data_IF_108016900992
#
_entry.id   IF_108016900992
#
_cell.length_a   1.000
_cell.length_b   1.000
_cell.length_c   1.000
_cell.angle_alpha   90.00
_cell.angle_beta   90.00
_cell.angle_gamma   90.00
#
_symmetry.space_group_name_H-M   'P 1'
#
loop_
_entity.id
_entity.type
_entity.pdbx_description
1 polymer ?
#
# COMPACT_ATOMS: atom_id res chain seq x y z
N UNK A 1 20.48 32.01 33.33
CA UNK A 1 21.55 33.02 32.83
C UNK A 1 21.70 33.02 31.26
N UNK A 2 21.41 34.17 30.42
CA UNK A 2 21.45 34.06 29.21
C UNK A 2 22.74 34.33 28.49
N UNK A 3 23.22 33.45 27.63
CA UNK A 3 24.74 33.79 27.34
C UNK A 3 24.40 34.43 25.69
N UNK A 4 24.32 35.32 25.77
CA UNK A 4 23.89 36.09 24.11
C UNK A 4 25.09 36.02 23.75
N UNK A 5 25.78 34.96 22.91
CA UNK A 5 27.14 35.27 22.54
C UNK A 5 26.89 35.99 20.67
N UNK A 6 27.55 36.74 20.72
CA UNK A 6 27.73 37.44 19.54
C UNK A 6 27.68 37.06 18.35
N UNK A 7 27.03 36.72 17.36
CA UNK A 7 27.32 36.65 16.04
C UNK A 7 27.72 37.44 15.49
N UNK A 8 29.28 37.22 14.96
CA UNK A 8 29.77 38.22 14.14
C UNK A 8 30.50 37.44 12.99
N UNK A 9 29.30 36.66 12.19
CA UNK A 9 29.82 36.46 10.83
C UNK A 9 29.08 36.97 9.85
N UNK A 10 29.65 37.59 9.04
CA UNK A 10 28.62 38.30 7.38
C UNK A 10 27.98 36.99 6.71
N UNK A 11 27.17 36.81 6.85
CA UNK A 11 26.16 35.89 5.58
C UNK A 11 26.96 36.01 4.01
N UNK A 12 27.01 34.86 3.59
CA UNK A 12 27.09 34.41 2.13
C UNK A 12 26.06 34.99 1.96
N UNK A 13 26.28 36.39 0.95
CA UNK A 13 25.25 37.28 0.11
C UNK A 13 25.19 36.92 -1.38
N UNK A 14 26.42 36.22 -1.84
CA UNK A 14 26.45 36.64 -3.15
C UNK A 14 26.96 35.03 -3.70
N UNK A 15 25.91 34.64 -4.80
CA UNK A 15 26.41 33.42 -5.33
C UNK A 15 27.86 32.83 -5.76
N UNK A 16 28.81 32.98 -6.21
CA UNK A 16 30.26 32.89 -6.30
C UNK A 16 30.77 32.41 -5.26
N UNK A 17 30.65 33.28 -4.00
CA UNK A 17 31.56 32.70 -2.74
C UNK A 17 30.36 31.36 -1.96
N UNK A 18 29.33 31.51 -2.68
CA UNK A 18 28.64 30.10 -2.04
C UNK A 18 29.09 28.93 -2.58
N UNK A 19 29.55 28.84 -4.30
CA UNK A 19 30.16 28.02 -4.78
C UNK A 19 31.43 27.41 -4.07
N UNK A 20 31.87 28.70 -4.18
CA UNK A 20 33.64 28.50 -3.39
C UNK A 20 33.51 27.32 -2.35
N UNK A 21 32.62 28.15 -1.67
CA UNK A 21 32.62 27.23 -0.04
C UNK A 21 31.86 25.82 0.00
N UNK A 22 30.96 25.57 -0.91
CA UNK A 22 30.11 24.76 -0.90
C UNK A 22 30.28 23.72 -2.35
N UNK A 23 31.31 24.02 -2.93
CA UNK A 23 31.36 23.06 -4.40
C UNK A 23 31.98 21.74 -4.19
N UNK A 24 32.30 21.34 -3.12
CA UNK A 24 32.31 19.79 -2.94
C UNK A 24 31.11 19.57 -2.83
N UNK A 25 30.37 19.76 -1.99
CA UNK A 25 29.07 19.56 -1.62
C UNK A 25 27.83 19.73 -2.75
N UNK A 26 28.13 20.46 -3.09
CA UNK A 26 27.42 20.14 -4.34
C UNK A 26 27.38 19.32 -5.59
N UNK A 27 29.19 19.46 -6.06
CA UNK A 27 29.71 18.27 -6.58
C UNK A 27 29.59 16.87 -6.30
N UNK A 28 29.38 16.54 -4.98
CA UNK A 28 29.03 15.27 -4.21
C UNK A 28 27.33 14.71 -4.59
N UNK A 29 26.54 15.90 -4.28
CA UNK A 29 24.92 16.11 -4.28
C UNK A 29 24.76 15.27 -5.46
N UNK A 30 25.38 15.52 -6.80
CA UNK A 30 25.08 15.47 -8.39
C UNK A 30 24.06 16.20 -8.75
N UNK A 31 23.51 17.63 -7.71
CA UNK A 31 22.99 18.22 -8.63
C UNK A 31 23.27 19.21 -9.55
N UNK A 32 22.27 19.41 -10.66
CA UNK A 32 22.72 20.20 -12.17
C UNK A 32 22.98 21.61 -11.54
N UNK A 33 23.93 21.59 -12.72
CA UNK A 33 24.63 23.10 -12.01
C UNK A 33 23.29 24.51 -12.73
N UNK A 34 22.77 24.16 -13.42
CA UNK A 34 21.39 25.26 -13.69
C UNK A 34 20.76 25.10 -12.44
N UNK A 35 20.65 24.44 -11.51
CA UNK A 35 19.74 24.55 -10.33
C UNK A 35 20.28 24.74 -9.12
N UNK A 36 21.69 25.21 -8.84
CA UNK A 36 22.85 25.76 -7.71
C UNK A 36 22.31 27.11 -7.43
N UNK A 37 21.85 28.04 -8.34
CA UNK A 37 21.46 29.27 -8.38
C UNK A 37 20.06 29.27 -7.54
N UNK A 38 19.00 28.37 -7.98
CA UNK A 38 18.05 28.26 -7.30
C UNK A 38 18.09 27.83 -6.14
N UNK A 39 19.25 26.86 -5.76
CA UNK A 39 19.07 25.93 -4.05
C UNK A 39 19.72 27.28 -3.80
N UNK A 40 20.50 27.65 -3.81
CA UNK A 40 21.62 29.44 -3.42
C UNK A 40 20.35 30.25 -2.67
N UNK A 41 19.27 30.51 -3.51
CA UNK A 41 18.45 31.39 -3.21
C UNK A 41 17.12 31.28 -1.96
N UNK A 42 16.68 29.48 -2.78
CA UNK A 42 16.37 28.96 -1.04
C UNK A 42 16.56 28.47 -0.32
N UNK A 43 18.33 28.00 0.25
CA UNK A 43 18.45 28.43 1.06
C UNK A 43 18.66 29.47 1.98
N UNK A 44 19.60 30.42 1.33
CA UNK A 44 19.56 32.38 2.15
C UNK A 44 17.54 32.57 2.30
N UNK A 45 17.16 32.51 1.33
CA UNK A 45 15.51 32.80 1.89
C UNK A 45 14.63 31.38 2.84
N UNK A 46 15.14 31.06 3.37
CA UNK A 46 14.53 29.77 3.99
C UNK A 46 13.41 29.21 3.36
N UNK A 47 13.29 28.66 1.82
CA UNK A 47 12.04 29.00 1.27
C UNK A 47 11.81 27.67 0.80
N UNK A 48 10.66 27.20 1.84
CA UNK A 48 10.26 25.96 1.52
C UNK A 48 8.49 26.23 0.40
N UNK A 49 8.84 25.56 -0.41
CA UNK A 49 8.23 25.70 -1.89
C UNK A 49 7.38 24.45 -2.32
N UNK A 50 7.86 23.32 -1.65
CA UNK A 50 7.63 22.10 -2.23
C UNK A 50 6.10 21.76 -1.85
N UNK A 51 5.19 22.59 -0.91
CA UNK A 51 3.64 22.86 -1.23
C UNK A 51 3.17 23.11 -1.75
N UNK A 52 3.49 24.40 -2.95
CA UNK A 52 2.78 24.43 -4.28
C UNK A 52 3.04 23.38 -5.55
N UNK A 53 3.73 22.63 -4.84
CA UNK A 53 3.46 21.21 -6.21
C UNK A 53 3.01 19.80 -6.32
N UNK A 54 3.05 20.09 -4.60
CA UNK A 54 2.58 18.51 -4.38
C UNK A 54 1.65 18.56 -3.08
N UNK A 55 1.02 17.39 -3.15
CA UNK A 55 0.38 17.31 -1.64
C UNK A 55 0.65 15.99 -0.95
N UNK A 56 0.40 15.99 0.51
CA UNK A 56 0.61 14.53 1.34
C UNK A 56 -0.80 13.81 0.86
N UNK A 57 -0.85 12.57 0.51
CA UNK A 57 -2.10 12.05 0.79
C UNK A 57 -2.16 10.38 2.20
N UNK A 58 -2.88 10.44 2.77
CA UNK A 58 -2.60 8.83 3.18
C UNK A 58 -2.74 7.49 2.56
N UNK A 59 -2.11 6.65 2.82
CA UNK A 59 -2.55 5.47 1.82
C UNK A 59 -1.97 4.27 3.06
N UNK A 60 -2.23 3.21 2.72
CA UNK A 60 -2.26 1.38 3.30
C UNK A 60 -3.31 2.12 4.56
N UNK A 61 -4.53 2.06 4.43
CA UNK A 61 -5.64 2.10 5.88
C UNK A 61 -5.09 3.58 6.67
N UNK A 62 -3.88 4.68 6.05
CA UNK A 62 -3.75 5.83 6.96
C UNK A 62 -2.87 5.53 7.68
N UNK A 63 -2.12 4.03 7.95
CA UNK A 63 -0.73 3.93 8.58
C UNK A 63 0.66 4.42 7.54
N UNK A 64 0.40 5.00 6.30
CA UNK A 64 1.22 5.65 5.81
C UNK A 64 0.86 7.00 4.83
N UNK A 65 1.50 7.69 4.56
CA UNK A 65 1.58 8.66 3.79
C UNK A 65 2.24 8.78 2.15
N UNK A 66 2.06 9.25 1.17
CA UNK A 66 2.78 9.47 0.08
C UNK A 66 2.45 10.71 -0.39
N UNK A 67 3.97 10.76 -1.20
CA UNK A 67 3.35 12.31 -1.83
C UNK A 67 3.29 12.26 -3.50
N UNK A 68 2.05 13.34 -3.78
CA UNK A 68 1.47 13.13 -4.44
C UNK A 68 1.70 14.50 -5.44
N UNK A 69 2.60 14.39 -7.00
CA UNK A 69 2.15 15.74 -7.62
C UNK A 69 1.18 16.19 -8.10
N UNK A 70 0.91 17.18 -7.64
CA UNK A 70 -0.38 18.07 -8.00
C UNK A 70 -0.60 19.13 -9.33
N UNK A 71 1.12 19.13 -9.70
CA UNK A 71 0.66 20.03 -11.19
C UNK A 71 0.69 18.92 -12.11
N UNK A 72 0.25 19.64 -13.01
CA UNK A 72 0.25 19.12 -14.71
C UNK A 72 1.37 18.22 -14.92
N UNK A 73 2.59 18.59 -14.73
CA UNK A 73 3.58 18.10 -15.32
C UNK A 73 4.85 18.64 -14.73
N UNK A 74 6.12 17.43 -14.62
CA UNK A 74 7.26 18.38 -13.45
C UNK A 74 8.36 17.48 -14.35
N UNK A 75 8.93 18.36 -15.16
CA UNK A 75 10.49 18.05 -16.47
C UNK A 75 11.33 17.59 -15.11
N UNK A 76 12.56 16.88 -15.76
CA UNK A 76 13.26 16.35 -15.34
C UNK A 76 14.27 17.75 -14.73
N UNK A 77 14.84 17.57 -13.64
CA UNK A 77 15.84 18.58 -13.18
C UNK A 77 14.62 20.51 -13.39
N UNK A 78 13.79 20.25 -13.22
CA UNK A 78 13.04 21.34 -13.97
C UNK A 78 12.87 22.56 -12.48
N UNK A 79 13.31 22.04 -11.22
CA UNK A 79 13.75 22.47 -9.68
C UNK A 79 13.91 21.48 -8.65
N UNK A 80 14.53 22.30 -7.68
CA UNK A 80 14.78 21.74 -6.42
C UNK A 80 13.86 22.23 -5.32
N UNK A 81 13.57 21.26 -4.49
CA UNK A 81 12.96 21.41 -3.39
C UNK A 81 13.60 21.31 -1.78
N UNK A 82 13.43 21.98 -0.80
CA UNK A 82 13.91 21.75 0.39
C UNK A 82 13.02 20.90 1.14
N UNK A 83 13.89 20.21 2.37
CA UNK A 83 13.72 19.45 3.14
C UNK A 83 14.06 19.32 4.27
N UNK A 84 13.39 19.86 5.29
CA UNK A 84 14.30 20.05 6.81
C UNK A 84 14.16 18.87 7.46
N UNK A 85 15.22 18.80 8.93
CA UNK A 85 15.27 17.80 9.84
C UNK A 85 14.14 17.71 10.83
N UNK A 86 13.15 16.79 10.77
CA UNK A 86 11.95 16.86 12.18
C UNK A 86 12.57 16.53 13.25
N UNK A 87 13.39 15.64 12.86
CA UNK A 87 14.17 15.51 13.98
C UNK A 87 15.80 14.73 14.24
N UNK A 88 16.85 14.98 14.74
CA UNK A 88 17.85 14.47 14.66
C UNK A 88 18.84 13.96 15.74
N UNK A 89 19.45 12.68 16.09
CA UNK A 89 19.62 12.45 17.03
C UNK A 89 20.67 11.32 17.25
N UNK A 90 21.41 11.03 18.36
CA UNK A 90 22.47 9.77 18.10
C UNK A 90 21.47 8.58 18.66
N UNK A 91 21.29 7.41 18.19
CA UNK A 91 20.74 6.03 19.10
C UNK A 91 20.19 5.99 20.18
N UNK A 92 21.66 5.92 20.45
CA UNK A 92 21.53 6.07 22.54
C UNK A 92 20.30 7.08 22.89
N UNK A 93 20.15 8.01 22.36
CA UNK A 93 19.51 9.37 22.69
C UNK A 93 18.22 9.12 22.64
N UNK A 94 17.69 8.77 21.79
CA UNK A 94 16.53 8.81 20.35
C UNK A 94 14.96 8.28 21.67
N UNK A 95 15.35 7.50 22.60
CA UNK A 95 14.26 7.14 23.44
C UNK A 95 14.36 8.45 24.46
N UNK A 96 15.52 8.59 24.99
CA UNK A 96 15.36 9.81 26.02
C UNK A 96 14.54 11.44 25.74
N UNK A 97 15.08 11.69 24.14
CA UNK A 97 14.61 12.48 23.61
C UNK A 97 13.21 12.68 23.38
N UNK A 98 12.74 11.59 22.95
CA UNK A 98 10.86 11.15 22.82
C UNK A 98 10.77 11.55 23.90
N UNK A 99 10.86 11.21 25.19
CA UNK A 99 10.66 11.58 26.51
C UNK A 99 10.70 12.83 27.26
N UNK A 100 11.67 13.42 27.17
CA UNK A 100 11.79 14.74 28.14
C UNK A 100 11.67 15.85 26.98
N UNK A 101 11.69 15.56 25.49
CA UNK A 101 11.67 17.05 24.22
C UNK A 101 10.36 17.36 24.46
N UNK A 102 9.42 17.98 25.04
CA UNK A 102 7.86 18.90 24.66
C UNK A 102 7.64 18.28 23.59
N UNK A 103 6.64 17.66 23.17
CA UNK A 103 5.94 17.70 21.47
C UNK A 103 6.44 17.23 20.52
N UNK A 104 7.50 16.21 20.78
CA UNK A 104 8.47 16.19 19.80
C UNK A 104 7.98 14.15 19.45
N UNK A 105 7.61 13.27 20.97
CA UNK A 105 6.89 12.04 20.42
C UNK A 105 5.32 12.37 19.79
N UNK A 106 4.49 13.04 19.76
CA UNK A 106 3.07 13.34 19.79
C UNK A 106 3.61 14.18 18.03
N UNK A 107 4.26 14.65 17.84
CA UNK A 107 4.56 15.33 16.29
C UNK A 107 5.36 13.68 15.47
N UNK A 108 6.08 13.16 16.10
CA UNK A 108 6.96 11.92 15.49
C UNK A 108 5.39 11.00 15.11
N UNK A 109 4.70 10.46 16.08
CA UNK A 109 3.57 9.72 15.76
C UNK A 109 2.98 10.53 15.15
N UNK A 110 2.18 11.53 14.55
CA UNK A 110 1.79 11.92 13.69
C UNK A 110 2.21 11.77 12.36
N UNK A 111 3.47 11.90 12.55
CA UNK A 111 4.00 12.18 11.20
C UNK A 111 4.31 10.59 10.64
N UNK A 112 4.61 9.35 11.53
CA UNK A 112 4.83 7.97 11.33
C UNK A 112 3.36 7.50 11.43
N UNK A 113 2.16 8.12 11.75
CA UNK A 113 1.05 7.61 11.59
C UNK A 113 0.95 6.23 12.55
N UNK A 114 1.32 6.74 13.81
CA UNK A 114 1.14 5.47 14.93
C UNK A 114 -0.16 6.19 16.01
N UNK A 115 -0.48 7.19 16.04
CA UNK A 115 -1.71 7.97 16.51
C UNK A 115 -3.18 7.94 16.47
N UNK A 116 -3.22 7.27 14.99
CA UNK A 116 -4.73 6.91 14.42
C UNK A 116 -5.88 6.49 15.25
N UNK A 117 -5.33 6.11 16.25
CA UNK A 117 -6.51 5.00 17.38
C UNK A 117 -6.26 6.18 18.60
N UNK A 118 -5.58 7.37 18.89
CA UNK A 118 -5.92 8.16 19.23
C UNK A 118 -6.60 9.55 19.25
N UNK A 119 -6.73 9.73 18.18
CA UNK A 119 -7.40 10.73 17.19
C UNK A 119 -9.21 10.09 16.97
N UNK A 120 -9.01 8.91 17.16
CA UNK A 120 -10.56 8.32 16.76
C UNK A 120 -11.21 8.87 17.62
N UNK A 121 -11.46 9.34 18.88
CA UNK A 121 -12.17 9.99 19.80
C UNK A 121 -12.76 11.33 19.96
N UNK A 122 -12.22 12.18 18.70
CA UNK A 122 -12.38 13.56 18.44
C UNK A 122 -12.04 13.95 17.25
N UNK A 123 -11.86 12.63 16.47
CA UNK A 123 -12.27 13.57 14.56
C UNK A 123 -13.39 12.21 14.12
N UNK A 124 -14.06 13.28 13.96
CA UNK A 124 -15.23 12.62 12.80
C UNK A 124 -14.84 13.41 11.95
N UNK A 125 -13.72 12.02 10.81
CA UNK A 125 -13.45 12.33 9.59
C UNK A 125 -14.41 13.21 8.42
N UNK A 126 -14.54 14.25 8.90
CA UNK A 126 -15.28 15.41 7.96
C UNK A 126 -14.07 15.62 6.62
N UNK A 127 -14.62 14.37 5.86
CA UNK A 127 -14.99 14.80 4.46
C UNK A 127 -14.28 13.64 3.54
N UNK A 128 -15.55 13.03 3.25
CA UNK A 128 -16.25 12.67 1.94
C UNK A 128 -17.97 12.72 2.06
N UNK A 129 -18.82 13.07 0.52
CA UNK A 129 -19.69 13.27 0.62
C UNK A 129 -20.71 12.07 1.04
N UNK A 130 -20.93 12.15 2.34
CA UNK A 130 -21.80 11.20 2.88
C UNK A 130 -22.85 10.47 2.18
N UNK A 131 -22.71 9.83 1.25
CA UNK A 131 -24.87 9.57 0.83
C UNK A 131 -25.27 8.66 1.33
N UNK A 132 -26.50 9.20 1.91
CA UNK A 132 -27.41 8.56 2.90
C UNK A 132 -27.46 7.22 2.05
N UNK A 133 -27.78 6.12 2.79
CA UNK A 133 -28.55 4.57 2.16
C UNK A 133 -29.36 4.84 1.62
N UNK A 134 -30.36 5.43 1.73
CA UNK A 134 -31.18 5.66 0.46
C UNK A 134 -30.75 6.29 -0.97
N UNK A 135 -30.33 7.06 -0.36
CA UNK A 135 -28.96 7.85 -2.05
C UNK A 135 -28.16 6.41 -2.56
N UNK A 136 -27.54 5.49 -1.55
CA UNK A 136 -26.95 4.47 -2.32
C UNK A 136 -27.73 3.29 -3.07
N UNK A 137 -28.62 3.05 -2.33
CA UNK A 137 -29.53 2.64 -2.69
C UNK A 137 -29.96 2.37 -3.84
N UNK A 138 -30.48 4.12 -4.14
CA UNK A 138 -31.16 4.43 -5.41
C UNK A 138 -30.19 4.71 -6.56
N UNK A 139 -29.17 5.23 -6.36
CA UNK A 139 -27.96 4.81 -7.17
C UNK A 139 -27.68 3.61 -7.91
N UNK A 140 -27.78 2.48 -7.05
CA UNK A 140 -27.67 1.01 -7.05
C UNK A 140 -28.79 0.46 -8.39
N UNK A 141 -30.32 1.13 -8.47
CA UNK A 141 -31.16 0.55 -8.71
C UNK A 141 -30.97 1.89 -9.89
N UNK A 142 -30.59 2.55 -10.43
CA UNK A 142 -30.65 3.32 -11.39
C UNK A 142 -29.29 2.56 -12.36
N UNK A 143 -28.18 2.63 -12.18
CA UNK A 143 -27.39 2.23 -12.48
C UNK A 143 -27.93 0.23 -13.09
N UNK A 144 -28.87 -0.12 -12.31
CA UNK A 144 -28.89 -1.51 -13.01
C UNK A 144 -30.37 -0.82 -14.19
N UNK A 145 -30.50 -0.31 -14.47
CA UNK A 145 -31.54 0.03 -15.44
C UNK A 145 -31.22 0.54 -16.39
N UNK A 146 -29.83 1.30 -16.04
CA UNK A 146 -28.77 2.13 -17.20
C UNK A 146 -28.71 0.80 -18.14
N UNK A 147 -27.72 0.20 -17.22
CA UNK A 147 -26.90 -1.33 -17.76
C UNK A 147 -27.58 -2.44 -17.99
N UNK A 148 -28.70 -2.38 -17.46
CA UNK A 148 -29.51 -4.28 -17.98
C UNK A 148 -30.60 -3.91 -17.72
N UNK A 149 -31.09 -5.11 -17.76
CA UNK A 149 -32.36 -5.40 -16.99
C UNK A 149 -33.21 -4.87 -15.71
N UNK A 150 -32.59 -4.07 -15.48
CA UNK A 150 -33.30 -3.39 -13.96
C UNK A 150 -32.78 -4.01 -12.77
N UNK A 151 -32.17 -5.45 -12.55
CA UNK A 151 -32.37 -6.14 -11.80
C UNK A 151 -30.47 -6.17 -10.73
N UNK A 152 -31.05 -5.67 -9.91
CA UNK A 152 -29.88 -5.20 -8.83
C UNK A 152 -28.77 -6.54 -8.26
N UNK A 153 -27.25 -6.96 -8.87
CA UNK A 153 -26.82 -7.98 -8.75
C UNK A 153 -25.55 -7.80 -7.80
N UNK A 154 -25.59 -6.48 -7.54
CA UNK A 154 -23.90 -5.60 -6.95
C UNK A 154 -24.72 -4.39 -6.05
N UNK A 155 -24.57 -4.78 -4.49
CA UNK A 155 -25.24 -3.41 -3.38
C UNK A 155 -23.69 -3.42 -2.98
N UNK A 156 -22.75 -2.01 -2.90
CA UNK A 156 -21.75 -1.71 -1.84
C UNK A 156 -22.68 -0.76 -0.38
N UNK A 157 -22.40 -1.27 0.43
CA UNK A 157 -23.29 -0.77 1.42
C UNK A 157 -21.80 -0.33 2.78
N UNK A 158 -20.93 0.23 2.08
CA UNK A 158 -19.66 0.52 2.93
C UNK A 158 -19.78 1.65 3.90
N UNK A 159 -19.38 1.69 4.83
CA UNK A 159 -18.70 2.70 6.20
C UNK A 159 -20.05 3.46 6.30
N UNK A 160 -21.35 3.07 6.08
CA UNK A 160 -22.58 3.82 6.00
C UNK A 160 -23.67 3.82 7.82
N UNK A 161 -22.35 3.67 8.30
CA UNK A 161 -22.71 3.04 10.13
C UNK A 161 -23.56 2.38 9.73
N UNK A 162 -24.25 1.53 9.41
CA UNK A 162 -25.28 0.39 9.34
C UNK A 162 -24.88 -0.30 10.86
N UNK A 163 -26.00 -0.32 11.46
CA UNK A 163 -26.27 -1.25 12.53
C UNK A 163 -27.44 -2.26 12.86
N UNK A 164 -27.40 -3.28 13.65
CA UNK A 164 -28.27 -4.61 13.70
C UNK A 164 -29.79 -3.93 12.90
N UNK A 165 -30.03 -2.78 13.98
CA UNK A 165 -31.90 -2.84 13.25
C UNK A 165 -31.87 -2.10 11.75
N UNK A 166 -31.12 -1.04 11.51
CA UNK A 166 -30.70 -0.40 10.29
C UNK A 166 -31.17 -1.84 9.14
N UNK A 167 -30.29 -2.50 9.64
CA UNK A 167 -29.80 -4.17 8.66
C UNK A 167 -30.98 -4.73 8.19
N UNK A 168 -31.92 -4.94 9.37
CA UNK A 168 -32.93 -5.40 9.72
C UNK A 168 -34.14 -4.23 8.47
N UNK A 169 -34.03 -3.34 8.91
CA UNK A 169 -35.28 -2.05 7.99
C UNK A 169 -34.77 -2.37 6.57
N UNK A 170 -33.85 -2.32 6.05
CA UNK A 170 -33.34 -2.39 4.93
C UNK A 170 -34.09 -3.52 3.65
N UNK A 171 -34.54 -4.83 4.54
CA UNK A 171 -35.08 -5.70 3.88
C UNK A 171 -34.74 -5.86 2.69
N UNK A 172 -33.00 -6.54 2.61
CA UNK A 172 -32.11 -6.67 0.67
C UNK A 172 -32.81 -7.78 0.51
N UNK A 173 -33.34 -8.97 0.53
CA UNK A 173 -34.18 -9.98 0.62
C UNK A 173 -34.82 -10.06 -0.78
N UNK A 174 -36.19 -8.64 -0.13
CA UNK A 174 -37.57 -8.38 -0.47
C UNK A 174 -37.21 -7.52 -1.63
N UNK A 175 -36.25 -6.30 -1.33
CA UNK A 175 -35.85 -5.33 -2.62
C UNK A 175 -34.98 -6.06 -3.39
N UNK A 176 -34.08 -7.06 -3.21
CA UNK A 176 -32.86 -7.77 -4.02
C UNK A 176 -33.07 -9.02 -3.77
N UNK A 177 -33.58 -9.52 -4.34
CA UNK A 177 -33.28 -11.33 -4.40
C UNK A 177 -32.58 -12.17 -4.93
N UNK A 178 -32.26 -11.07 -6.30
CA UNK A 178 -31.25 -11.79 -7.47
C UNK A 178 -30.11 -11.09 -6.81
N UNK A 179 -29.44 -10.59 -6.12
CA UNK A 179 -28.31 -10.12 -5.27
C UNK A 179 -27.47 -11.11 -5.54
N UNK A 180 -26.03 -11.03 -6.25
CA UNK A 180 -25.00 -11.99 -5.95
C UNK A 180 -23.39 -11.22 -5.38
N UNK A 181 -23.44 -10.24 -5.08
CA UNK A 181 -22.46 -9.61 -4.39
C UNK A 181 -23.07 -8.43 -3.35
N UNK A 182 -22.61 -8.55 -2.07
CA UNK A 182 -22.85 -7.95 -1.21
C UNK A 182 -21.88 -7.21 -0.22
N UNK A 183 -21.59 -5.72 -0.43
CA UNK A 183 -20.27 -5.51 1.05
C UNK A 183 -21.18 -4.57 1.33
N UNK A 184 -20.66 -4.96 3.15
CA UNK A 184 -20.89 -4.29 4.29
C UNK A 184 -19.55 -3.98 4.94
N UNK A 185 -18.73 -3.54 4.84
CA UNK A 185 -17.50 -3.38 5.01
C UNK A 185 -17.86 -1.96 6.05
N UNK A 186 -16.87 -2.03 7.21
CA UNK A 186 -16.76 -0.66 8.07
C UNK A 186 -17.85 -0.22 8.65
N UNK A 187 -18.94 -0.87 8.74
CA UNK A 187 -20.35 -0.67 9.15
C UNK A 187 -20.22 -1.23 11.45
N UNK A 188 -21.19 -0.73 11.39
CA UNK A 188 -21.58 -0.85 13.16
C UNK A 188 -22.57 -2.22 13.51
N UNK A 189 -22.20 -3.22 12.63
CA UNK A 189 -22.48 -4.62 12.65
C UNK A 189 -22.25 -5.05 14.38
N UNK A 190 -23.08 -5.77 14.87
CA UNK A 190 -22.54 -6.32 16.54
C UNK A 190 -23.32 -7.82 16.47
N UNK A 191 -24.47 -7.86 16.23
CA UNK A 191 -24.72 -9.17 16.46
C UNK A 191 -25.00 -10.16 15.06
N UNK A 192 -24.10 -11.15 15.35
CA UNK A 192 -24.02 -12.71 14.69
C UNK A 192 -25.31 -13.35 14.17
N UNK A 193 -26.09 -13.43 15.23
CA UNK A 193 -27.38 -14.37 14.99
C UNK A 193 -27.97 -13.22 13.80
N UNK A 194 -28.05 -11.91 13.90
CA UNK A 194 -28.87 -11.14 13.13
C UNK A 194 -28.78 -10.62 12.05
N UNK A 195 -27.10 -10.84 11.73
CA UNK A 195 -25.85 -10.69 9.96
C UNK A 195 -26.36 -12.15 9.75
N UNK A 196 -26.33 -13.01 10.40
CA UNK A 196 -26.47 -14.70 9.68
C UNK A 196 -27.91 -15.18 9.21
N UNK A 197 -28.60 -14.52 9.80
CA UNK A 197 -30.39 -14.14 9.71
C UNK A 197 -30.91 -13.60 8.55
N UNK A 198 -30.14 -12.75 8.19
CA UNK A 198 -30.68 -11.54 7.37
C UNK A 198 -29.43 -11.93 5.64
N UNK A 199 -28.51 -11.96 5.81
CA UNK A 199 -27.91 -12.31 4.91
C UNK A 199 -28.46 -13.90 4.41
N UNK A 200 -28.38 -14.85 5.11
CA UNK A 200 -28.76 -16.26 4.78
C UNK A 200 -30.37 -16.60 3.67
N UNK A 201 -31.15 -15.00 4.44
CA UNK A 201 -31.99 -14.73 3.34
C UNK A 201 -31.82 -14.91 1.67
N UNK A 202 -30.48 -14.31 1.72
CA UNK A 202 -30.21 -13.87 0.02
C UNK A 202 -29.68 -15.12 -0.59
N UNK A 203 -30.26 -15.70 -1.17
CA UNK A 203 -30.17 -17.44 -1.89
C UNK A 203 -29.03 -17.33 -3.01
N UNK A 204 -28.90 -15.87 -3.74
CA UNK A 204 -27.96 -16.39 -4.66
C UNK A 204 -26.42 -15.50 -4.65
N UNK A 205 -26.32 -14.92 -3.83
CA UNK A 205 -25.36 -14.30 -3.13
C UNK A 205 -24.05 -15.52 -3.77
N UNK A 206 -22.95 -14.82 -4.19
CA UNK A 206 -21.70 -15.86 -4.12
C UNK A 206 -20.65 -14.77 -3.69
N UNK A 207 -20.75 -13.26 -3.42
CA UNK A 207 -19.27 -12.00 -2.69
C UNK A 207 -20.26 -11.83 -1.31
N UNK A 208 -19.48 -11.90 -0.36
CA UNK A 208 -19.83 -11.25 0.85
C UNK A 208 -18.37 -10.34 1.69
N UNK A 209 -18.59 -9.31 1.72
CA UNK A 209 -17.80 -8.60 2.49
C UNK A 209 -18.54 -8.12 3.84
N UNK A 210 -18.05 -8.49 5.18
CA UNK A 210 -18.09 -7.80 6.57
C UNK A 210 -16.77 -7.35 7.36
N UNK A 211 -15.78 -7.33 6.71
CA UNK A 211 -14.38 -6.63 6.99
C UNK A 211 -14.64 -5.74 7.80
N UNK A 212 -14.07 -5.31 8.72
CA UNK A 212 -13.90 -4.07 9.57
C UNK A 212 -15.76 -3.71 10.70
N UNK A 213 -16.37 -5.10 10.51
CA UNK A 213 -17.48 -4.94 11.64
C UNK A 213 -16.77 -5.20 12.95
N UNK A 214 -17.69 -5.04 13.88
CA UNK A 214 -17.66 -4.79 15.66
C UNK A 214 -17.75 -6.63 15.80
N UNK A 215 -18.97 -7.26 14.61
CA UNK A 215 -19.05 -8.72 14.82
C UNK A 215 -18.34 -9.80 14.62
N UNK A 216 -17.05 -9.49 13.82
CA UNK A 216 -15.96 -10.32 13.42
C UNK A 216 -15.25 -10.61 14.54
N UNK A 217 -15.24 -9.43 15.26
CA UNK A 217 -13.82 -9.42 16.44
C UNK A 217 -14.26 -10.55 17.64
N UNK A 218 -15.64 -10.47 17.90
CA UNK A 218 -16.35 -11.32 19.11
C UNK A 218 -16.46 -12.61 18.74
N UNK A 219 -16.93 -13.18 17.95
CA UNK A 219 -17.58 -14.90 17.30
C UNK A 219 -17.41 -14.81 15.57
N UNK A 220 -16.89 -15.80 15.65
CA UNK A 220 -17.01 -16.90 13.78
C UNK A 220 -18.32 -16.93 13.69
N UNK A 221 -18.63 -16.28 12.23
CA UNK A 221 -19.90 -16.80 11.45
C UNK A 221 -19.79 -17.62 10.33
N UNK A 222 -18.96 -18.10 9.96
CA UNK A 222 -18.59 -18.44 8.56
C UNK A 222 -19.05 -19.61 8.32
N UNK A 223 -19.25 -20.38 9.07
CA UNK A 223 -19.87 -21.93 9.02
C UNK A 223 -21.26 -21.83 8.89
N UNK A 224 -21.98 -20.89 9.61
CA UNK A 224 -23.37 -20.26 9.26
C UNK A 224 -23.80 -19.81 8.15
N UNK A 225 -23.24 -19.12 7.70
CA UNK A 225 -23.54 -18.29 6.45
C UNK A 225 -22.81 -19.17 5.27
N UNK A 226 -21.95 -19.73 5.25
CA UNK A 226 -21.53 -20.67 3.86
C UNK A 226 -22.52 -21.62 4.14
N UNK A 227 -23.01 -22.72 5.15
CA UNK A 227 -24.16 -23.61 5.29
C UNK A 227 -25.76 -22.97 4.88
N UNK A 228 -25.98 -21.59 5.31
CA UNK A 228 -26.97 -20.41 4.50
C UNK A 228 -27.22 -20.46 3.43
N UNK A 229 -25.71 -19.71 2.73
CA UNK A 229 -25.41 -19.39 0.97
C UNK A 229 -24.79 -20.79 0.10
N UNK A 230 -25.37 -21.43 -0.24
CA UNK A 230 -24.64 -22.64 -0.65
C UNK A 230 -24.12 -22.40 -1.85
N UNK A 231 -24.47 -20.86 -2.76
CA UNK A 231 -23.59 -20.26 -3.87
C UNK A 231 -22.46 -19.60 -3.21
N UNK A 232 -22.07 -19.14 -2.16
CA UNK A 232 -20.95 -18.47 -1.71
C UNK A 232 -20.18 -18.62 -2.00
N UNK A 233 -19.07 -17.93 -2.91
CA UNK A 233 -18.01 -18.08 -3.72
C UNK A 233 -16.40 -17.40 -2.97
N UNK A 234 -16.91 -16.43 -2.41
CA UNK A 234 -15.82 -15.41 -1.58
C UNK A 234 -16.72 -14.89 -0.16
N UNK A 235 -15.98 -15.22 0.63
CA UNK A 235 -16.12 -14.45 1.96
C UNK A 235 -14.91 -13.61 2.53
N UNK A 236 -15.56 -12.56 2.68
CA UNK A 236 -14.46 -11.66 3.41
C UNK A 236 -13.01 -11.58 2.19
N UNK A 237 -13.35 -11.41 1.47
CA UNK A 237 -12.30 -11.44 0.18
C UNK A 237 -11.09 -12.76 0.15
N UNK A 238 -11.73 -13.85 0.65
CA UNK A 238 -11.25 -15.19 1.30
C UNK A 238 -12.25 -16.54 0.25
N UNK A 239 -11.28 -17.22 -0.57
CA UNK A 239 -12.33 -17.95 -1.21
C UNK A 239 -12.96 -19.32 -0.74
N UNK A 240 -13.97 -19.70 -0.50
CA UNK A 240 -14.95 -20.52 0.25
C UNK A 240 -14.21 -21.60 -0.41
N UNK A 241 -14.28 -23.12 -0.09
CA UNK A 241 -14.05 -24.26 -0.59
C UNK A 241 -15.13 -24.33 -1.64
N UNK A 242 -16.36 -23.67 -1.94
CA UNK A 242 -17.29 -24.04 -2.59
C UNK A 242 -16.79 -23.25 -4.47
N UNK A 243 -15.58 -22.06 -3.84
CA UNK A 243 -15.22 -21.07 -5.02
C UNK A 243 -15.13 -21.51 -6.49
N UNK A 244 -15.44 -20.91 -7.66
CA UNK A 244 -15.93 -21.01 -8.90
C UNK A 244 -15.71 -20.17 -9.46
N UNK A 245 -16.11 -20.14 -10.90
CA UNK A 245 -15.35 -19.17 -12.24
C UNK A 245 -15.58 -17.73 -11.60
N UNK A 246 -16.90 -17.64 -10.73
CA UNK A 246 -17.60 -16.07 -10.49
C UNK A 246 -15.94 -15.74 -9.61
N UNK A 247 -15.71 -16.56 -8.81
CA UNK A 247 -14.43 -15.93 -7.89
C UNK A 247 -13.56 -15.54 -8.69
N UNK A 248 -13.16 -16.61 -9.47
CA UNK A 248 -11.87 -16.62 -10.38
C UNK A 248 -12.11 -15.45 -11.45
N UNK A 249 -13.35 -14.79 -11.67
CA UNK A 249 -13.47 -14.01 -12.81
C UNK A 249 -13.49 -12.27 -12.06
N UNK A 250 -13.99 -12.28 -10.88
CA UNK A 250 -13.82 -11.43 -9.87
C UNK A 250 -12.16 -11.08 -10.07
N UNK A 251 -11.18 -11.76 -9.37
CA UNK A 251 -9.77 -11.76 -9.65
C UNK A 251 -8.96 -11.63 -10.87
N UNK A 252 -9.61 -11.55 -11.77
CA UNK A 252 -9.07 -11.61 -13.74
C UNK A 252 -8.93 -10.00 -13.98
N UNK A 253 -7.94 -9.90 -14.44
CA UNK A 253 -7.96 -8.70 -14.92
C UNK A 253 -8.67 -8.39 -16.08
N UNK A 254 -9.29 -9.28 -16.78
CA UNK A 254 -9.64 -8.86 -18.13
C UNK A 254 -11.31 -8.76 -17.54
N UNK A 255 -11.94 -7.15 -18.16
CA UNK A 255 -12.62 -7.12 -18.31
C UNK A 255 -13.15 -5.87 -16.67
N UNK A 256 -12.08 -4.68 -17.02
CA UNK A 256 -12.86 -3.78 -15.81
C UNK A 256 -14.42 -3.41 -15.53
N UNK A 257 -14.57 -3.57 -13.94
CA UNK A 257 -15.80 -2.92 -12.85
C UNK A 257 -16.99 -3.02 -13.52
N UNK A 258 -17.41 -3.37 -14.94
CA UNK A 258 -19.10 -3.50 -15.37
C UNK A 258 -18.97 -4.82 -15.90
N UNK A 259 -18.86 -5.89 -15.89
CA UNK A 259 -18.91 -6.91 -16.05
C UNK A 259 -19.58 -7.79 -15.14
N UNK A 260 -19.44 -7.57 -13.99
CA UNK A 260 -20.54 -8.12 -12.62
C UNK A 260 -21.38 -9.15 -12.45
N UNK A 261 -22.64 -8.70 -13.22
CA UNK A 261 -23.96 -8.88 -13.23
C UNK A 261 -24.78 -9.54 -14.65
N UNK A 262 -24.01 -9.73 -15.29
CA UNK A 262 -24.79 -10.35 -16.94
C UNK A 262 -24.65 -11.90 -16.68
N UNK A 263 -25.65 -12.45 -16.32
CA UNK A 263 -26.47 -13.68 -16.43
C UNK A 263 -26.60 -14.25 -17.79
N UNK A 264 -26.01 -13.89 -19.11
CA UNK A 264 -26.44 -13.76 -20.42
C UNK A 264 -25.57 -13.76 -21.18
N UNK A 265 -24.49 -15.32 -21.45
CA UNK A 265 -23.84 -15.93 -22.23
C UNK A 265 -23.53 -17.05 -21.82
N UNK A 266 -24.31 -18.28 -21.83
CA UNK A 266 -23.69 -19.15 -22.07
C UNK A 266 -21.93 -19.67 -22.32
N UNK A 267 -21.65 -19.06 -23.26
CA UNK A 267 -20.62 -19.58 -24.06
C UNK A 267 -18.84 -18.16 -23.73
N UNK A 268 -19.04 -17.36 -22.64
CA UNK A 268 -18.31 -16.35 -22.71
C UNK A 268 -17.19 -16.98 -22.00
N UNK A 269 -16.20 -17.91 -22.53
CA UNK A 269 -14.86 -18.00 -21.84
C UNK A 269 -13.98 -16.90 -22.23
N UNK A 270 -12.95 -16.69 -20.85
CA UNK A 270 -11.90 -15.73 -21.02
C UNK A 270 -11.11 -15.46 -22.61
N UNK A 271 -11.47 -15.09 -23.21
CA UNK A 271 -11.23 -14.80 -24.46
C UNK A 271 -9.72 -13.99 -24.86
N UNK A 272 -9.37 -13.86 -23.70
CA UNK A 272 -7.71 -12.81 -23.78
C UNK A 272 -6.98 -13.16 -22.90
N UNK A 273 -6.01 -12.92 -23.47
CA UNK A 273 -4.50 -12.74 -22.55
C UNK A 273 -5.16 -12.83 -20.76
N UNK A 274 -5.41 -13.98 -20.34
CA UNK A 274 -5.90 -13.94 -18.34
C UNK A 274 -4.71 -13.78 -17.61
N UNK A 275 -4.49 -12.53 -16.93
CA UNK A 275 -3.90 -12.54 -15.74
C UNK A 275 -4.75 -12.33 -14.36
N UNK A 276 -4.34 -13.25 -14.06
CA UNK A 276 -5.16 -13.99 -12.71
C UNK A 276 -4.58 -13.87 -10.93
N UNK A 277 -4.60 -12.64 -10.28
CA UNK A 277 -4.46 -12.68 -9.06
C UNK A 277 -4.98 -13.73 -8.39
N UNK A 278 -4.88 -14.47 -7.33
CA UNK A 278 -5.02 -14.95 -6.23
C UNK A 278 -4.59 -15.20 -5.18
N UNK A 279 -3.27 -14.20 -5.38
CA UNK A 279 -3.19 -14.15 -3.78
C UNK A 279 -3.51 -13.50 -2.27
N UNK A 280 -3.29 -14.42 -1.50
CA UNK A 280 -3.83 -14.24 -0.14
C UNK A 280 -5.21 -14.30 -0.23
N UNK A 281 -5.84 -15.24 -0.78
CA UNK A 281 -7.18 -15.67 -0.92
C UNK A 281 -8.00 -17.15 -0.26
N UNK A 282 -6.89 -17.67 0.95
CA UNK A 282 -6.62 -18.60 1.74
C UNK A 282 -7.26 -19.92 0.63
N UNK A 283 -6.86 -20.24 -0.54
CA UNK A 283 -6.98 -21.35 -1.07
C UNK A 283 -6.17 -22.30 -0.41
N UNK A 284 -6.75 -23.20 -0.29
CA UNK A 284 -6.50 -24.54 -0.01
C UNK A 284 -6.41 -25.87 -0.76
N UNK A 285 -7.09 -25.92 -2.17
CA UNK A 285 -6.95 -26.64 -3.25
C UNK A 285 -6.92 -26.21 -4.75
N UNK A 286 -6.73 -26.68 -5.77
CA UNK A 286 -6.87 -26.21 -7.56
C UNK A 286 -7.62 -27.52 -7.77
N UNK A 287 -8.12 -28.70 -7.05
CA UNK A 287 -8.98 -29.66 -7.66
C UNK A 287 -10.34 -28.92 -7.54
N UNK A 288 -10.41 -28.00 -8.06
CA UNK A 288 -12.00 -27.81 -8.92
C UNK A 288 -12.54 -27.37 -10.05
N UNK A 289 -13.29 -27.43 -10.52
CA UNK A 289 -14.29 -27.59 -11.43
C UNK A 289 -13.73 -26.25 -12.45
N UNK A 290 -13.79 -25.21 -11.82
CA UNK A 290 -13.78 -23.80 -12.61
C UNK A 290 -12.11 -23.69 -12.74
N UNK A 291 -11.00 -23.58 -11.63
CA UNK A 291 -9.73 -23.50 -12.30
C UNK A 291 -9.09 -25.18 -12.79
N UNK A 292 -9.43 -24.64 -14.57
CA UNK A 292 -9.45 -25.87 -15.46
C UNK A 292 -8.83 -25.14 -16.92
N UNK A 293 -8.34 -25.77 -17.68
CA UNK A 293 -8.17 -25.05 -18.80
C UNK A 293 -9.35 -24.87 -19.72
N UNK A 294 -10.33 -25.55 -20.04
CA UNK A 294 -11.56 -25.18 -21.06
C UNK A 294 -12.42 -24.36 -20.44
N UNK A 295 -11.99 -23.55 -18.66
CA UNK A 295 -12.61 -22.45 -18.73
C UNK A 295 -12.09 -20.84 -18.74
N UNK A 296 -10.70 -21.42 -18.32
CA UNK A 296 -9.57 -20.12 -18.65
C UNK A 296 -8.07 -20.47 -19.54
N UNK A 297 -8.78 -20.81 -20.79
CA UNK A 297 -7.67 -21.25 -21.87
C UNK A 297 -6.83 -20.30 -21.90
N UNK A 298 -7.16 -19.07 -21.81
CA UNK A 298 -5.64 -18.09 -22.11
C UNK A 298 -5.11 -17.68 -20.89
N UNK A 299 -4.81 -18.43 -19.87
CA UNK A 299 -3.97 -17.97 -18.52
C UNK A 299 -2.98 -17.80 -18.88
N UNK A 300 -2.57 -16.54 -19.08
CA UNK A 300 -0.90 -16.17 -19.14
C UNK A 300 0.28 -16.28 -17.84
N UNK A 301 -0.83 -15.59 -17.26
CA UNK A 301 0.08 -14.84 -15.78
C UNK A 301 -0.95 -15.73 -14.43
N UNK A 302 0.03 -16.22 -13.49
CA UNK A 302 -1.15 -16.39 -12.24
C UNK A 302 -0.21 -16.17 -11.47
N UNK A 303 -1.03 -15.32 -10.00
CA UNK A 303 -0.59 -15.59 -8.82
C UNK A 303 -0.91 -15.92 -8.16
N UNK A 304 -0.19 -16.60 -7.09
CA UNK A 304 -0.74 -17.82 -5.91
C UNK A 304 -0.15 -17.51 -4.47
N UNK A 305 0.74 -16.97 -4.42
CA UNK A 305 1.49 -16.24 -3.32
C UNK A 305 0.34 -16.06 -2.17
N UNK A 306 0.67 -16.59 -0.69
CA UNK A 306 -0.03 -16.05 0.48
C UNK A 306 -1.01 -17.30 0.31
N UNK A 307 -1.12 -18.50 -0.18
CA UNK A 307 -2.53 -19.40 -0.06
C UNK A 307 -1.55 -20.57 0.61
N UNK A 308 -2.24 -20.94 1.43
CA UNK A 308 -1.51 -22.20 2.14
C UNK A 308 -1.53 -23.79 1.05
N UNK A 309 -2.55 -24.04 0.32
CA UNK A 309 -2.41 -25.08 -0.83
C UNK A 309 -2.02 -26.48 -0.25
N UNK A 310 -3.15 -26.55 1.35
CA UNK A 310 -2.14 -28.36 1.81
C UNK A 310 -2.81 -29.11 1.65
N UNK A 311 -4.01 -29.16 0.69
CA UNK A 311 -4.48 -29.99 0.52
C UNK A 311 -3.97 -30.42 -1.34
N UNK A 312 -3.17 -30.12 -2.08
CA UNK A 312 -2.46 -30.32 -3.04
C UNK A 312 -1.59 -31.14 -2.85
N UNK A 313 -0.88 -32.13 -3.65
CA UNK A 313 0.20 -32.59 -3.49
C UNK A 313 1.33 -31.88 -4.41
N UNK A 314 2.49 -31.31 -3.90
CA UNK A 314 3.64 -30.70 -4.90
C UNK A 314 3.32 -31.47 -6.28
N UNK A 315 2.99 -32.84 -6.74
CA UNK A 315 2.87 -33.29 -7.93
C UNK A 315 1.98 -33.23 -9.00
N UNK A 316 0.79 -32.87 -8.13
CA UNK A 316 -0.68 -32.77 -8.27
C UNK A 316 -0.76 -31.28 -9.18
N UNK A 317 0.06 -30.40 -7.92
CA UNK A 317 -0.21 -29.44 -8.35
C UNK A 317 1.00 -28.85 -9.76
N UNK A 318 1.80 -29.27 -10.00
CA UNK A 318 2.55 -29.72 -11.21
C UNK A 318 1.62 -29.87 -12.22
N UNK A 319 0.84 -30.78 -12.21
CA UNK A 319 0.06 -31.28 -13.19
C UNK A 319 -0.83 -30.28 -13.95
N UNK A 320 -1.58 -29.63 -12.48
CA UNK A 320 -2.78 -28.77 -12.53
C UNK A 320 -2.18 -27.79 -13.38
N UNK A 321 -0.82 -27.20 -12.92
CA UNK A 321 -0.06 -25.88 -13.86
C UNK A 321 0.22 -26.13 -15.40
N UNK A 322 0.92 -27.39 -15.30
CA UNK A 322 0.98 -27.59 -16.91
C UNK A 322 -0.04 -27.66 -17.48
N UNK A 323 -1.17 -28.34 -17.15
CA UNK A 323 -2.72 -28.10 -17.70
C UNK A 323 -3.40 -26.65 -18.09
N UNK A 324 -1.87 -25.93 -18.56
CA UNK A 324 -2.19 -24.17 -18.88
C UNK A 324 -1.62 -24.34 -20.11
N UNK A 325 -1.64 -24.16 -21.49
CA UNK A 325 -1.01 -24.35 -22.44
C UNK A 325 -0.29 -22.90 -22.58
N UNK A 326 -1.06 -21.32 -22.25
CA UNK A 326 -0.38 -20.23 -21.96
C UNK A 326 -0.17 -20.22 -20.92
N UNK A 327 0.25 -20.52 -19.77
CA UNK A 327 1.02 -20.30 -18.65
C UNK A 327 2.77 -19.70 -18.96
N UNK A 328 3.20 -18.38 -18.94
CA UNK A 328 4.17 -17.92 -19.20
C UNK A 328 4.73 -17.23 -17.62
N UNK A 329 4.22 -16.89 -16.53
CA UNK A 329 4.64 -15.83 -15.66
C UNK A 329 3.86 -16.69 -14.45
N UNK A 330 4.77 -16.90 -13.36
CA UNK A 330 4.34 -17.78 -12.49
C UNK A 330 4.92 -16.75 -11.01
N UNK A 331 4.04 -16.13 -9.97
CA UNK A 331 4.30 -16.02 -8.73
C UNK A 331 3.36 -16.92 -7.80
N UNK A 332 4.89 -17.24 -7.12
CA UNK A 332 4.57 -18.44 -5.54
C UNK A 332 5.45 -18.04 -4.79
N UNK A 333 5.29 -18.58 -3.31
CA UNK A 333 5.92 -18.53 -2.23
C UNK A 333 6.98 -19.50 -2.84
N UNK A 334 8.63 -19.62 -2.28
CA UNK A 334 8.88 -20.04 -1.93
C UNK A 334 10.51 -20.01 -0.89
N UNK A 335 10.55 -20.67 0.31
CA UNK A 335 9.63 -22.22 0.02
C UNK A 335 8.00 -21.78 0.24
N UNK A 336 7.44 -22.63 -0.56
CA UNK A 336 5.60 -22.79 -0.84
C UNK A 336 5.33 -24.17 -0.84
N UNK A 337 3.83 -24.09 -1.79
CA UNK A 337 3.43 -25.05 -1.90
C UNK A 337 3.59 -25.74 -3.49
N UNK A 338 4.94 -24.94 -4.14
CA UNK A 338 5.42 -25.98 -4.79
C UNK A 338 7.11 -26.20 -4.67
N UNK A 339 7.08 -26.02 -3.18
CA UNK A 339 8.19 -26.83 -2.75
C UNK A 339 9.30 -25.62 -2.76
N UNK A 340 10.70 -25.97 -2.24
CA UNK A 340 11.55 -24.78 -1.66
C UNK A 340 12.53 -24.58 -2.72
N UNK A 341 12.76 -24.73 -3.99
CA UNK A 341 13.75 -24.25 -5.20
C UNK A 341 12.59 -23.56 -6.44
N UNK A 342 13.16 -22.51 -6.64
CA UNK A 342 13.28 -21.53 -7.97
C UNK A 342 13.78 -22.88 -9.18
N UNK A 343 14.42 -23.16 -9.37
CA UNK A 343 15.65 -24.05 -10.54
C UNK A 343 14.77 -25.34 -10.64
N UNK A 344 13.82 -26.29 -8.95
CA UNK A 344 13.06 -27.27 -9.37
C UNK A 344 11.97 -26.90 -10.28
N UNK A 345 11.48 -26.09 -9.95
CA UNK A 345 10.16 -25.45 -10.50
C UNK A 345 9.93 -24.91 -11.33
N UNK A 346 11.25 -24.04 -12.07
CA UNK A 346 11.11 -24.10 -13.55
C UNK A 346 11.58 -25.32 -14.40
N UNK A 347 12.50 -26.38 -13.74
CA UNK A 347 12.87 -27.63 -14.71
C UNK A 347 11.36 -28.74 -14.50
N UNK A 348 10.15 -28.25 -13.70
CA UNK A 348 8.88 -28.83 -13.80
C UNK A 348 8.00 -28.18 -14.48
N UNK A 349 7.88 -27.03 -14.90
CA UNK A 349 7.55 -26.25 -15.67
C UNK A 349 8.38 -24.71 -16.50
N UNK A 350 8.73 -26.01 -17.60
CA UNK A 350 10.05 -25.46 -18.09
C UNK A 350 8.82 -24.63 -19.48
N UNK A 351 8.29 -23.99 -19.66
CA UNK A 351 7.43 -23.45 -20.47
C UNK A 351 7.31 -21.37 -19.90
N UNK A 352 7.77 -21.69 -18.72
CA UNK A 352 7.73 -20.20 -17.82
C UNK A 352 8.80 -19.51 -18.30
N UNK A 353 8.15 -17.99 -18.91
CA UNK A 353 9.24 -17.21 -19.11
C UNK A 353 9.92 -16.62 -17.80
N UNK A 354 8.68 -16.39 -16.87
CA UNK A 354 9.02 -15.47 -15.43
C UNK A 354 8.66 -16.35 -14.23
N UNK A 355 9.40 -16.38 -13.36
CA UNK A 355 8.96 -17.11 -11.85
C UNK A 355 9.31 -15.65 -11.27
N UNK A 356 8.21 -15.45 -10.28
CA UNK A 356 8.43 -14.56 -8.92
C UNK A 356 9.21 -12.77 -9.33
N UNK A 357 8.60 -12.60 -10.94
CA UNK A 357 9.25 -11.68 -11.65
C UNK A 357 10.44 -11.21 -11.97
N UNK A 358 11.06 -12.34 -11.94
CA UNK A 358 12.46 -12.76 -12.37
C UNK A 358 12.63 -13.30 -13.99
N UNK A 359 13.85 -13.31 -14.99
CA UNK A 359 13.48 -14.11 -15.88
C UNK A 359 13.77 -15.35 -15.67
N UNK A 360 13.29 -16.26 -16.63
CA UNK A 360 13.76 -17.90 -16.39
C UNK A 360 15.00 -18.45 -16.28
N UNK A 361 15.51 -17.58 -17.69
CA UNK A 361 16.89 -18.03 -18.14
C UNK A 361 18.12 -17.86 -17.22
N UNK A 362 17.58 -16.74 -16.57
CA UNK A 362 19.02 -16.08 -15.36
C UNK A 362 18.43 -16.82 -14.06
N UNK A 363 17.33 -17.34 -13.69
CA UNK A 363 17.09 -17.88 -12.52
C UNK A 363 17.99 -19.42 -12.81
N UNK A 364 18.17 -19.57 -14.06
CA UNK A 364 18.60 -21.42 -14.11
C UNK A 364 20.31 -21.25 -14.61
N UNK A 365 20.57 -19.90 -15.38
CA UNK A 365 21.91 -19.25 -15.43
C UNK A 365 22.88 -19.53 -14.06
N UNK A 366 22.26 -18.67 -13.03
CA UNK A 366 22.67 -18.54 -11.85
C UNK A 366 22.30 -19.56 -10.42
N UNK A 367 22.00 -20.26 -11.02
CA UNK A 367 21.65 -21.49 -10.30
C UNK A 367 20.92 -21.31 -8.78
N UNK A 368 19.90 -20.02 -8.54
CA UNK A 368 19.08 -19.49 -7.57
C UNK A 368 18.47 -20.04 -7.37
N UNK A 369 18.23 -20.79 -5.90
CA UNK A 369 17.20 -21.79 -5.68
C UNK A 369 16.36 -20.46 -5.23
N UNK A 370 16.37 -19.37 -5.05
CA UNK A 370 15.51 -18.75 -4.33
C UNK A 370 15.61 -17.47 -4.88
N UNK A 371 14.56 -16.87 -5.52
CA UNK A 371 14.28 -15.47 -5.98
C UNK A 371 12.85 -15.27 -5.17
N UNK A 372 13.46 -13.97 -4.17
CA UNK A 372 12.68 -13.57 -3.34
C UNK A 372 12.20 -12.45 -4.14
N UNK A 373 10.74 -12.20 -4.78
CA UNK A 373 9.37 -11.51 -5.29
C UNK A 373 9.52 -10.44 -3.88
N UNK A 374 9.82 -9.35 -4.08
CA UNK A 374 9.37 -8.01 -3.78
C UNK A 374 9.39 -8.40 -1.77
N UNK A 375 10.01 -7.50 -1.32
CA UNK A 375 9.97 -8.25 -0.09
C UNK A 375 8.83 -6.96 0.61
N UNK A 376 7.64 -7.56 0.80
CA UNK A 376 6.45 -6.92 1.33
C UNK A 376 7.08 -5.60 2.50
N UNK A 377 6.44 -4.63 2.32
CA UNK A 377 6.58 -3.59 3.76
C UNK A 377 5.75 -3.98 4.49
N UNK A 378 6.62 -4.88 5.77
CA UNK A 378 6.43 -4.83 7.42
C UNK A 378 6.07 -3.62 7.68
N UNK A 379 4.71 -3.05 7.93
CA UNK A 379 4.24 -2.10 8.59
C UNK A 379 4.33 -2.84 10.19
N UNK A 380 4.75 -1.42 11.12
CA UNK A 380 5.17 -1.72 12.36
C UNK A 380 3.50 -2.00 12.87
N UNK A 381 2.79 -3.03 13.97
CA UNK A 381 2.04 -3.20 14.70
C UNK A 381 2.18 -2.82 15.91
N UNK A 382 1.17 -2.30 16.51
CA UNK A 382 0.61 -1.51 17.68
C UNK A 382 -0.68 -1.84 18.20
N UNK A 383 -0.91 -2.16 19.60
CA UNK A 383 -2.21 -2.31 20.42
C UNK A 383 -2.43 -0.68 21.26
N UNK A 384 -3.33 -0.30 21.37
CA UNK A 384 -4.11 1.02 21.83
C UNK A 384 -3.55 1.00 23.38
N UNK A 385 -2.84 0.83 23.98
CA UNK A 385 -3.02 0.35 25.40
C UNK A 385 -1.17 0.67 24.93
N UNK A 386 -0.40 0.41 23.89
CA UNK A 386 0.96 0.35 24.10
C UNK A 386 1.58 2.26 23.82
N UNK A 387 2.77 2.17 24.87
CA UNK A 387 2.64 3.69 25.13
C UNK A 387 3.21 4.32 23.69
N UNK A 388 2.96 5.66 23.40
CA UNK A 388 3.31 6.18 22.06
C UNK A 388 4.62 6.43 21.84
N UNK A 389 5.51 6.64 22.79
CA UNK A 389 6.93 6.57 22.75
C UNK A 389 7.43 5.21 21.78
N UNK A 390 6.73 3.80 22.47
CA UNK A 390 7.13 2.45 22.20
C UNK A 390 6.71 2.56 20.66
N UNK A 391 5.77 2.76 20.24
CA UNK A 391 4.75 3.43 18.71
C UNK A 391 5.62 3.64 17.80
N UNK A 392 6.45 4.90 18.76
CA UNK A 392 7.26 5.86 17.58
C UNK A 392 8.74 5.01 17.16
N UNK A 393 9.30 4.48 18.13
CA UNK A 393 10.65 3.50 17.86
C UNK A 393 10.31 2.87 17.20
N UNK A 394 9.19 1.87 17.55
CA UNK A 394 9.01 0.61 16.16
C UNK A 394 8.56 1.32 14.95
N UNK A 395 7.96 2.52 14.84
CA UNK A 395 7.60 2.52 13.37
C UNK A 395 8.95 3.33 13.03
N UNK A 396 10.06 4.10 13.59
CA UNK A 396 10.95 4.84 13.12
C UNK A 396 11.90 4.42 11.90
N UNK A 397 12.38 3.49 11.85
CA UNK A 397 12.52 2.30 11.01
C UNK A 397 12.32 2.39 9.43
N UNK A 398 11.30 2.81 9.52
CA UNK A 398 10.49 3.27 7.51
C UNK A 398 11.03 4.84 7.82
N UNK A 399 11.54 5.57 8.73
CA UNK A 399 11.73 6.46 8.08
C UNK A 399 13.15 7.26 8.13
N UNK A 400 14.20 6.71 8.78
CA UNK A 400 15.15 6.64 9.63
C UNK A 400 15.84 6.88 8.36
N UNK A 401 17.04 7.90 7.87
CA UNK A 401 18.27 8.15 7.67
C UNK A 401 19.02 8.73 7.98
N UNK A 402 20.76 8.64 7.64
CA UNK A 402 21.51 8.46 8.15
C UNK A 402 22.68 9.60 7.50
N UNK A 403 23.68 10.17 8.39
CA UNK A 403 24.76 10.41 7.68
C UNK A 403 25.90 10.78 9.17
N UNK A 404 27.43 10.83 8.16
CA UNK A 404 28.26 11.23 9.64
C UNK A 404 28.45 12.31 9.53
N UNK A 405 29.60 13.26 9.96
CA UNK A 405 30.28 14.43 9.77
C UNK A 405 31.27 14.06 9.51
N UNK A 406 32.03 14.33 8.88
CA UNK A 406 33.43 14.55 8.29
C UNK A 406 34.22 15.88 8.51
N UNK A 407 35.42 16.11 9.25
CA UNK A 407 36.54 17.27 8.59
C UNK A 407 37.71 16.71 7.85
N UNK A 408 38.86 17.25 7.57
CA UNK A 408 39.97 16.94 6.66
C UNK A 408 40.81 16.10 7.62
N UNK A 409 40.73 15.71 8.86
CA UNK A 409 41.18 15.07 9.65
C UNK A 409 40.79 13.54 10.01
N UNK A 410 39.15 13.75 10.68
CA UNK A 410 38.68 12.65 11.19
C UNK A 410 37.12 12.43 10.52
N UNK A 411 36.70 10.96 10.43
CA UNK A 411 35.01 10.81 10.48
C UNK A 411 34.56 10.50 11.64
N UNK A 412 33.56 11.51 12.07
CA UNK A 412 32.81 10.76 13.77
C UNK A 412 32.62 9.13 13.24
N UNK A 413 33.06 8.66 14.21
CA UNK A 413 32.56 7.17 14.35
C UNK A 413 31.05 6.64 14.65
N UNK A 414 30.20 7.83 15.01
CA UNK A 414 29.27 7.80 15.34
C UNK A 414 28.56 8.44 14.32
N UNK A 415 27.02 7.56 13.87
CA UNK A 415 26.06 8.09 12.43
C UNK A 415 25.24 9.16 13.45
N UNK A 416 24.77 10.27 12.84
CA UNK A 416 23.66 10.91 12.94
C UNK A 416 22.39 10.52 12.25
N UNK A 417 21.43 9.96 12.98
CA UNK A 417 20.05 9.62 12.74
C UNK A 417 18.88 10.48 12.70
N UNK A 418 18.22 11.05 11.53
CA UNK A 418 17.28 11.51 11.58
C UNK A 418 16.04 10.93 10.91
N UNK A 419 14.62 11.99 11.00
CA UNK A 419 13.46 11.95 10.06
C UNK A 419 13.51 13.27 9.44
N UNK A 420 13.25 13.28 8.26
CA UNK A 420 12.53 14.31 7.56
C UNK A 420 11.17 14.95 7.81
N UNK A 421 11.01 15.98 7.36
CA UNK A 421 10.33 16.92 7.94
C UNK A 421 8.71 16.27 6.75
N UNK A 422 7.68 16.62 7.27
CA UNK A 422 6.21 15.94 6.87
C UNK A 422 6.50 15.64 5.26
N UNK A 423 6.85 16.68 4.40
CA UNK A 423 6.69 16.11 3.11
C UNK A 423 7.85 15.47 2.39
N UNK A 424 9.24 15.72 3.28
CA UNK A 424 9.85 14.52 3.01
C UNK A 424 10.01 13.00 3.19
N UNK A 425 9.12 12.88 4.18
CA UNK A 425 8.78 11.87 4.93
C UNK A 425 7.86 11.17 4.14
N UNK A 426 7.14 11.35 3.47
CA UNK A 426 6.34 11.34 2.28
C UNK A 426 6.82 10.92 0.92
N UNK A 427 7.94 11.12 0.99
CA UNK A 427 8.40 10.41 -0.16
C UNK A 427 8.79 9.25 -0.04
N UNK A 428 8.94 8.47 -1.22
CA UNK A 428 8.76 6.80 -0.88
C UNK A 428 10.00 6.23 -1.90
N UNK A 429 10.15 4.74 -1.55
CA UNK A 429 10.96 4.27 -2.15
C UNK A 429 10.06 3.62 -3.33
N UNK A 430 10.83 3.62 -4.57
CA UNK A 430 10.06 2.65 -5.70
C UNK A 430 11.50 2.51 -6.39
N UNK A 431 11.23 0.95 -7.07
CA UNK A 431 12.01 -0.03 -8.02
C UNK A 431 12.21 1.10 -9.73
N UNK A 432 11.24 1.97 -9.76
CA UNK A 432 11.21 3.21 -10.57
C UNK A 432 11.16 4.28 -10.01
N UNK A 433 12.06 5.06 -9.65
CA UNK A 433 12.48 6.07 -8.77
C UNK A 433 12.59 7.52 -9.90
N UNK A 434 11.36 8.11 -9.59
CA UNK A 434 11.49 9.79 -10.53
C UNK A 434 11.96 10.63 -9.83
N UNK A 435 12.52 10.56 -8.53
CA UNK A 435 12.93 11.77 -7.86
C UNK A 435 14.34 11.09 -7.13
N UNK A 436 14.76 12.40 -7.13
CA UNK A 436 16.64 12.43 -6.03
C UNK A 436 16.37 13.27 -4.91
N UNK A 437 16.71 12.36 -3.97
CA UNK A 437 16.99 13.26 -2.66
C UNK A 437 18.76 13.34 -2.33
N UNK A 438 18.97 13.89 -2.08
CA UNK A 438 20.37 14.16 -1.49
C UNK A 438 20.72 14.91 -0.25
N UNK A 439 21.09 14.93 0.38
CA UNK A 439 21.84 15.61 1.68
C UNK A 439 22.93 16.90 1.60
N UNK A 440 22.44 17.83 2.32
CA UNK A 440 23.53 19.52 1.80
C UNK A 440 23.38 19.99 2.96
N UNK A 441 24.99 19.64 3.61
CA UNK A 441 25.24 20.68 4.46
C UNK A 441 25.59 22.87 4.39
N UNK A 442 24.46 23.14 4.35
CA UNK A 442 24.60 24.86 4.22
C UNK A 442 25.83 25.37 5.38
N UNK A 443 26.68 26.18 4.90
CA UNK A 443 27.19 27.06 5.51
C UNK A 443 27.07 28.44 5.30
N UNK A 444 26.00 28.59 6.01
CA UNK A 444 25.58 30.82 5.78
C UNK A 444 26.16 31.15 6.24
N UNK A 445 27.32 30.91 6.90
CA UNK A 445 28.64 32.37 7.17
C UNK A 445 30.26 31.36 6.60
N UNK A 446 29.65 30.38 5.89
CA UNK A 446 31.55 30.19 5.25
C UNK A 446 31.87 29.10 5.84
N UNK A 447 31.33 28.76 7.11
CA UNK A 447 31.78 27.77 8.61
C UNK A 447 31.19 26.98 8.86
N UNK A 448 32.01 25.66 9.14
CA UNK A 448 31.08 24.35 10.04
C UNK A 448 30.67 24.92 11.14
N UNK A 449 30.90 26.11 11.75
CA UNK A 449 30.09 26.49 13.22
C UNK A 449 28.99 26.75 13.01
N UNK A 450 28.84 27.54 11.63
CA UNK A 450 27.11 28.41 11.57
C UNK A 450 26.79 27.18 10.32
N UNK A 451 26.98 25.55 10.31
CA UNK A 451 26.26 24.95 9.29
C UNK A 451 24.60 24.22 10.05
N UNK A 452 23.86 24.58 8.84
CA UNK A 452 22.83 23.88 8.95
C UNK A 452 22.49 22.79 8.01
N UNK A 453 21.56 21.72 8.79
CA UNK A 453 21.65 20.62 7.58
C UNK A 453 20.10 20.91 7.43
N UNK A 454 20.36 20.13 5.51
CA UNK A 454 19.26 20.22 4.82
C UNK A 454 19.20 18.67 4.33
N UNK A 455 18.48 18.44 3.21
CA UNK A 455 18.01 17.55 2.55
C UNK A 455 17.14 18.81 1.18
N UNK A 456 17.54 18.15 -0.13
CA UNK A 456 17.03 18.76 -1.04
C UNK A 456 16.13 17.01 -1.95
N UNK A 457 15.64 17.81 -2.62
CA UNK A 457 15.35 16.91 -3.59
C UNK A 457 14.72 17.30 -5.41
N UNK A 458 14.74 16.11 -6.12
CA UNK A 458 14.39 16.97 -7.61
C UNK A 458 13.88 16.19 -8.34
N UNK A 459 13.60 16.32 -9.48
CA UNK A 459 12.66 15.68 -10.50
C UNK A 459 14.00 14.91 -11.09
N UNK A 460 14.30 13.74 -11.24
CA UNK A 460 15.40 12.74 -12.01
C UNK A 460 14.82 11.92 -12.89
N UNK A 461 13.62 12.26 -13.60
CA UNK A 461 12.79 11.84 -14.86
C UNK A 461 11.62 12.80 -14.94
N UNK A 462 11.06 12.51 -16.37
CA UNK A 462 9.89 13.24 -16.50
C UNK A 462 8.57 12.28 -15.77
N UNK A 463 8.00 13.08 -14.63
CA UNK A 463 7.13 12.74 -14.27
C UNK A 463 5.53 13.56 -14.99
#
# INVERSE_FOLDING_TARGET
>A
MSTSVERNGSRIGIYDDFVKVHGVLLAASGLPLSLHRKLFHKLTSETFDGGNHFAIEPSEDGRQRRLLLTSDSMPKECDVFLIDHAWSFRLPDAYNQLKEVPGLVERMAALMCVDIDIDSDDKEEENDENLSIEEVVENAIRNAKENGDGTVTWLELEELGIDDEKLLSLDLCSKFPDLVGLSLCGNKLENAEVVVREVTKLKNLRGLWLNNNPVLKRCSMEDAILQGCSKLEIYNSHFTPKYGLWALRFCGVVCGKQDTGSTKDDDNRLKGETTLDLSNRSIQNFNNKAFVPDEIPMLAHLNIRGNPIEQNSVDELFQILKSFPCLQSLEVDIPGPLGESAVKILESLPHLSSLNGVDASKILESEKHVVDSMLELRLPEWTAEEPLIDRVLNAMWLYLMTYRLADEEKIDETSIWYVMDELGSALRHSDEPNFRVAPFLYMPEGKLASAVRFLFFLPSDAS
#
